data_IF_244544729832
#
_entry.id   IF_244544729832
#
_cell.length_a   1.000
_cell.length_b   1.000
_cell.length_c   1.000
_cell.angle_alpha   90.00
_cell.angle_beta   90.00
_cell.angle_gamma   90.00
#
_symmetry.space_group_name_H-M   'P 1'
#
loop_
_entity.id
_entity.type
_entity.pdbx_description
1 polymer ?
#
# COMPACT_ATOMS: atom_id res chain seq x y z
N UNK A 1 7.36 13.25 -8.53
CA UNK A 1 6.56 12.72 -6.92
C UNK A 1 6.54 11.41 -6.60
N UNK A 2 7.32 11.21 -5.38
CA UNK A 2 7.45 9.62 -5.05
C UNK A 2 5.87 9.43 -4.74
N UNK A 3 6.23 8.05 -4.87
CA UNK A 3 5.08 7.51 -4.10
C UNK A 3 5.52 6.66 -3.45
N UNK A 4 4.77 5.69 -2.48
CA UNK A 4 4.68 4.48 -1.81
C UNK A 4 3.89 3.65 -2.06
N UNK A 5 3.98 1.94 -1.91
CA UNK A 5 3.44 0.81 -1.80
C UNK A 5 2.86 0.07 -1.10
N UNK A 6 1.80 0.08 -0.76
CA UNK A 6 1.22 -1.48 0.45
C UNK A 6 1.19 -2.82 -0.04
N UNK A 7 1.77 -3.58 0.35
CA UNK A 7 1.75 -4.97 -0.48
C UNK A 7 0.73 -5.30 1.14
N UNK A 8 0.31 -6.31 0.22
CA UNK A 8 -0.63 -7.49 0.61
C UNK A 8 -0.64 -8.64 0.86
N UNK A 9 -0.93 -9.42 1.63
CA UNK A 9 -1.40 -11.10 1.51
C UNK A 9 -2.80 -11.74 1.11
N UNK A 10 -3.24 -10.54 1.37
CA UNK A 10 -5.10 -11.00 0.81
C UNK A 10 -5.44 -9.83 0.00
N UNK A 11 -6.07 -10.53 -0.73
CA UNK A 11 -6.90 -9.65 -2.19
C UNK A 11 -8.34 -8.90 -0.88
N UNK A 12 -8.44 -10.03 -0.26
CA UNK A 12 -9.76 -9.05 0.49
C UNK A 12 -9.60 -7.58 1.28
N UNK A 13 -8.25 -8.00 1.51
CA UNK A 13 -7.37 -6.79 2.38
C UNK A 13 -6.58 -5.91 1.81
N UNK A 14 -6.47 -6.08 0.05
CA UNK A 14 -5.97 -5.42 -0.29
C UNK A 14 -7.18 -4.60 -1.66
N UNK A 15 -8.43 -4.94 -1.45
CA UNK A 15 -9.96 -4.39 -1.81
C UNK A 15 -10.43 -3.64 -0.56
N UNK A 16 -10.10 -4.25 0.56
CA UNK A 16 -10.92 -3.07 1.76
C UNK A 16 -10.16 -1.74 1.70
N UNK A 17 -8.45 -2.22 1.61
CA UNK A 17 -7.46 -0.88 1.92
C UNK A 17 -7.88 0.01 0.87
N UNK A 18 -8.43 -0.61 -0.81
CA UNK A 18 -8.54 0.79 -1.82
C UNK A 18 -9.86 1.17 -1.38
N UNK A 19 -10.87 0.90 -1.13
CA UNK A 19 -12.50 1.35 -0.78
C UNK A 19 -11.74 2.42 0.50
N UNK A 20 -11.40 2.45 1.41
CA UNK A 20 -11.34 3.10 2.78
C UNK A 20 -10.35 4.37 2.04
N UNK A 21 -9.19 3.79 1.28
CA UNK A 21 -8.50 5.12 0.99
C UNK A 21 -9.04 5.92 -0.10
N UNK A 22 -10.08 5.38 -0.96
CA UNK A 22 -11.01 6.20 -1.66
C UNK A 22 -11.93 7.29 -1.02
N UNK A 23 -12.51 6.59 0.11
CA UNK A 23 -13.16 7.20 0.72
C UNK A 23 -12.68 7.96 1.64
N UNK A 24 -11.60 8.23 2.06
CA UNK A 24 -10.64 9.49 2.48
C UNK A 24 -10.53 10.58 1.39
N UNK A 25 -10.63 10.14 0.14
CA UNK A 25 -10.05 11.26 -0.77
C UNK A 25 -8.76 11.08 -1.12
N UNK A 26 -7.88 10.13 -0.56
CA UNK A 26 -6.54 9.54 -1.14
C UNK A 26 -6.84 9.21 -2.79
N UNK A 27 -5.79 9.66 -3.23
CA UNK A 27 -5.16 9.65 -4.98
C UNK A 27 -4.40 8.01 -4.65
N UNK A 28 -5.07 6.81 -5.24
CA UNK A 28 -4.54 5.84 -5.05
C UNK A 28 -4.37 5.18 -6.72
N UNK A 29 -3.53 4.42 -6.90
CA UNK A 29 -3.52 3.32 -7.98
C UNK A 29 -3.34 1.84 -7.78
N UNK A 30 -3.92 1.09 -7.93
CA UNK A 30 -4.10 -0.51 -8.26
C UNK A 30 -2.98 -1.23 -8.82
N UNK A 31 -1.82 -1.87 -8.53
CA UNK A 31 -0.95 -1.75 -9.53
C UNK A 31 -0.81 -3.25 -9.29
N UNK A 32 0.26 -4.41 -10.42
CA UNK A 32 0.50 -5.77 -9.55
C UNK A 32 1.57 -5.64 -8.35
N UNK A 33 1.82 -6.45 -7.91
CA UNK A 33 2.92 -6.57 -6.81
C UNK A 33 4.19 -6.94 -7.26
N UNK A 34 5.33 -5.61 -7.60
CA UNK A 34 6.37 -5.93 -7.91
C UNK A 34 7.05 -7.63 -7.30
N UNK A 35 7.59 -8.13 -7.90
CA UNK A 35 8.11 -9.41 -7.87
C UNK A 35 9.41 -9.28 -6.96
N UNK A 36 10.05 -8.42 -6.76
CA UNK A 36 10.95 -8.13 -5.76
C UNK A 36 10.40 -8.05 -4.41
N UNK A 37 8.73 -7.96 -3.90
CA UNK A 37 7.88 -8.52 -2.91
C UNK A 37 7.67 -9.00 -2.63
N UNK A 38 7.93 -10.08 -1.29
CA UNK A 38 7.22 -11.10 -1.84
C UNK A 38 5.96 -11.13 -0.42
N UNK A 39 4.72 -11.34 -1.24
CA UNK A 39 3.69 -11.31 -1.02
C UNK A 39 2.57 -12.36 -0.94
N UNK A 40 1.46 -12.63 -0.55
CA UNK A 40 0.51 -13.27 -0.91
C UNK A 40 -0.59 -12.94 -1.40
N UNK A 41 -0.52 -11.58 -2.07
CA UNK A 41 -1.75 -11.19 -2.93
C UNK A 41 -0.71 -10.42 -4.03
N UNK A 42 -1.40 -10.37 -5.24
CA UNK A 42 -0.75 -10.32 -6.09
C UNK A 42 -1.21 -8.56 -6.91
N UNK A 43 -2.18 -8.21 -6.20
CA UNK A 43 -2.26 -6.61 -6.00
C UNK A 43 -1.89 -5.96 -5.10
N UNK A 44 -1.12 -4.62 -5.29
CA UNK A 44 -0.59 -4.06 -4.33
C UNK A 44 -1.17 -2.35 -4.53
N UNK A 45 -1.14 -1.41 -3.74
CA UNK A 45 -1.78 -0.20 -3.93
C UNK A 45 -0.26 1.05 -3.94
N UNK A 46 -0.67 1.95 -4.86
CA UNK A 46 0.52 2.59 -5.03
C UNK A 46 -0.54 4.09 -4.55
N UNK A 47 0.50 4.96 -3.43
CA UNK A 47 -0.01 6.35 -3.32
C UNK A 47 0.92 7.14 -3.11
N UNK A 48 0.58 8.61 -3.25
CA UNK A 48 2.01 9.39 -2.81
C UNK A 48 2.11 9.85 -1.16
N UNK A 49 3.90 9.65 -1.73
CA UNK A 49 4.36 9.44 -0.35
C UNK A 49 3.56 10.93 0.89
N UNK A 50 2.97 11.79 0.21
CA UNK A 50 2.81 12.95 1.37
C UNK A 50 1.65 12.45 1.69
N UNK A 51 0.77 11.93 1.62
CA UNK A 51 -0.40 11.17 2.73
C UNK A 51 -0.15 9.99 3.12
N UNK A 52 1.29 9.34 3.97
CA UNK A 52 1.80 8.68 4.36
C UNK A 52 1.10 8.67 5.74
N UNK A 53 1.02 9.36 6.64
CA UNK A 53 0.25 9.54 8.24
C UNK A 53 -0.84 9.54 7.87
N UNK A 54 -1.70 9.71 6.75
CA UNK A 54 -2.49 9.62 6.85
C UNK A 54 -3.69 8.13 6.20
N UNK A 55 -2.55 7.36 5.83
CA UNK A 55 -2.42 6.05 5.14
C UNK A 55 -2.44 4.98 6.25
N UNK A 56 -1.39 5.55 7.02
CA UNK A 56 -0.66 4.71 8.43
C UNK A 56 -2.18 4.76 9.00
N UNK A 57 -2.25 5.97 9.57
CA UNK A 57 -3.70 5.91 10.49
C UNK A 57 -5.03 5.13 10.19
N UNK A 58 -5.31 5.47 8.97
CA UNK A 58 -6.63 4.79 8.16
C UNK A 58 -6.13 2.94 8.54
N UNK A 59 -5.36 2.31 8.11
CA UNK A 59 -4.68 0.98 8.24
C UNK A 59 -4.50 0.79 9.70
N UNK A 60 -4.43 1.12 10.35
CA UNK A 60 -4.25 1.21 11.89
C UNK A 60 -5.56 1.03 12.46
N UNK A 61 -6.13 1.79 12.29
CA UNK A 61 -8.18 2.33 13.28
C UNK A 61 -8.92 1.59 12.68
N UNK A 62 -8.17 1.08 11.25
CA UNK A 62 -9.61 0.13 10.78
C UNK A 62 -8.96 -1.45 10.57
N UNK A 63 -7.85 -1.62 11.21
CA UNK A 63 -7.60 -3.18 11.16
C UNK A 63 -7.04 -3.59 10.20
N UNK A 64 -6.82 -2.81 9.10
CA UNK A 64 -6.27 -3.32 7.67
C UNK A 64 -4.89 -4.19 7.79
N UNK A 65 -5.26 -5.25 7.53
CA UNK A 65 -4.02 -5.93 7.67
C UNK A 65 -2.98 -6.36 5.97
N UNK A 66 -1.53 -5.65 6.34
CA UNK A 66 -0.93 -5.20 5.04
C UNK A 66 0.65 -5.99 5.01
N UNK A 67 1.00 -6.74 4.18
CA UNK A 67 2.35 -7.11 4.07
C UNK A 67 3.34 -6.37 4.58
N UNK A 68 2.99 -4.98 4.24
CA UNK A 68 4.19 -3.90 4.38
C UNK A 68 4.04 -2.82 3.48
N UNK A 69 4.98 -1.82 4.33
CA UNK A 69 4.80 -0.52 3.27
C UNK A 69 6.12 -0.13 2.70
N UNK A 70 6.42 -0.18 1.45
CA UNK A 70 7.59 -0.43 1.04
C UNK A 70 8.06 1.07 0.12
N UNK A 71 9.13 1.48 -0.35
CA UNK A 71 9.48 2.85 -0.89
C UNK A 71 10.16 2.25 -2.15
N UNK A 72 10.04 2.92 -3.44
CA UNK A 72 11.18 2.11 -4.49
C UNK A 72 11.85 3.15 -4.35
N UNK A 73 13.24 2.20 -4.53
CA UNK A 73 14.75 2.92 -4.58
C UNK A 73 15.35 2.84 -6.05
N UNK A 74 16.38 3.02 -5.97
CA UNK A 74 17.35 3.20 -7.42
C UNK A 74 17.48 1.47 -7.52
N UNK A 75 17.44 0.68 -6.35
CA UNK A 75 18.10 -0.64 -6.84
C UNK A 75 16.75 -1.80 -6.04
N UNK A 76 15.37 -1.14 -6.52
CA UNK A 76 14.31 -1.89 -6.22
C UNK A 76 13.38 -1.03 -4.85
N UNK A 77 13.05 -2.22 -3.79
CA UNK A 77 12.02 -2.06 -2.86
C UNK A 77 12.65 -1.85 -1.59
N UNK A 78 12.69 -0.82 -0.53
CA UNK A 78 13.01 -1.11 0.74
C UNK A 78 11.27 -1.28 1.68
N UNK A 79 11.23 -1.63 2.95
CA UNK A 79 10.61 -2.08 3.58
C UNK A 79 10.66 -0.84 4.12
N UNK A 80 9.47 0.19 4.50
CA UNK A 80 9.90 1.06 5.66
C UNK A 80 8.95 0.65 6.44
N UNK A 81 7.75 -0.04 6.85
CA UNK A 81 7.14 -0.83 7.99
C UNK A 81 6.68 -1.80 7.71
#
# INVERSE_FOLDING_TARGET
>A
MESLLIAFDSTQQALRAEMLLEYADIEIDICPTPKEITAGCALSIEFPSAEINQVKQIILSENVEIRGLFEKTFDGYVQIQ
#
